data_IF_806090022143
#
_entry.id   IF_806090022143
#
_cell.length_a   1.000
_cell.length_b   1.000
_cell.length_c   1.000
_cell.angle_alpha   90.00
_cell.angle_beta   90.00
_cell.angle_gamma   90.00
#
_symmetry.space_group_name_H-M   'P 1'
#
loop_
_entity.id
_entity.type
_entity.pdbx_description
1 polymer ?
#
# COMPACT_ATOMS: atom_id res chain seq x y z
N UNK A 1 -10.69 30.21 -7.99
CA UNK A 1 -9.32 29.53 -7.39
C UNK A 1 -10.13 28.31 -7.36
N UNK A 2 -8.87 27.14 -7.87
CA UNK A 2 -8.81 25.90 -7.46
C UNK A 2 -9.63 25.65 -5.76
N UNK A 3 -10.49 24.69 -5.65
CA UNK A 3 -11.06 24.30 -4.22
C UNK A 3 -9.75 23.23 -3.78
N UNK A 4 -9.05 23.37 -3.09
CA UNK A 4 -8.05 22.62 -2.07
C UNK A 4 -8.49 21.03 -2.15
N UNK A 5 -8.81 20.34 -2.27
CA UNK A 5 -8.76 18.93 -2.06
C UNK A 5 -8.78 18.79 -0.36
N UNK A 6 -9.91 18.40 0.33
CA UNK A 6 -9.96 18.04 1.79
C UNK A 6 -9.31 16.28 1.87
N UNK A 7 -8.70 16.57 3.27
CA UNK A 7 -7.77 15.30 3.32
C UNK A 7 -8.31 14.03 3.12
N UNK A 8 -9.59 13.65 2.90
CA UNK A 8 -10.29 12.64 2.94
C UNK A 8 -10.59 12.24 1.66
N UNK A 9 -10.02 13.07 0.51
CA UNK A 9 -10.11 13.60 -0.45
C UNK A 9 -8.78 13.17 -1.39
N UNK A 10 -7.71 13.01 -0.68
CA UNK A 10 -6.09 12.82 -0.96
C UNK A 10 -5.91 11.19 -0.60
N UNK A 11 -5.26 11.16 -1.13
CA UNK A 11 -3.87 9.83 -1.33
C UNK A 11 -3.13 10.16 -0.34
N UNK A 12 -2.20 11.51 -0.75
CA UNK A 12 -0.85 11.74 0.23
C UNK A 12 -1.72 13.02 1.27
N UNK A 13 -1.36 13.03 2.62
CA UNK A 13 -1.57 14.15 3.45
C UNK A 13 -0.46 14.73 3.87
N UNK A 14 0.59 14.09 3.64
CA UNK A 14 1.66 14.36 4.48
C UNK A 14 2.81 15.44 3.54
N UNK A 15 2.54 16.02 1.83
CA UNK A 15 3.07 16.78 1.18
C UNK A 15 3.11 17.86 1.39
N UNK A 16 3.97 18.76 0.84
CA UNK A 16 4.27 20.44 1.07
C UNK A 16 3.73 20.92 2.11
N UNK A 17 3.70 20.47 3.59
CA UNK A 17 4.03 20.91 4.70
C UNK A 17 2.40 21.17 5.05
N UNK A 18 1.33 20.21 4.62
CA UNK A 18 -0.10 20.06 5.08
C UNK A 18 0.23 19.42 6.57
N UNK A 19 0.68 18.25 6.78
CA UNK A 19 0.83 17.83 7.98
C UNK A 19 2.16 16.76 8.18
N UNK A 20 2.42 16.66 9.41
CA UNK A 20 3.75 16.12 9.83
C UNK A 20 4.45 14.33 9.23
N UNK A 21 5.44 14.51 8.72
CA UNK A 21 5.62 13.41 8.09
C UNK A 21 6.09 11.87 9.14
N UNK A 22 5.91 12.58 10.54
CA UNK A 22 6.90 11.69 11.11
C UNK A 22 5.98 10.36 11.46
N UNK A 23 6.41 9.83 12.15
CA UNK A 23 5.36 8.00 12.85
C UNK A 23 4.08 8.32 13.67
N UNK A 24 4.67 9.64 14.47
CA UNK A 24 3.97 10.02 15.36
C UNK A 24 2.27 10.75 14.65
N UNK A 25 2.34 11.16 14.02
CA UNK A 25 1.87 12.02 13.07
C UNK A 25 0.83 11.27 12.07
N UNK A 26 1.52 10.46 11.73
CA UNK A 26 0.71 8.82 11.17
C UNK A 26 0.06 8.62 12.09
N UNK A 27 0.62 8.18 13.32
CA UNK A 27 -0.58 7.56 13.63
C UNK A 27 -1.44 8.02 14.38
N UNK A 28 -1.77 9.69 14.49
CA UNK A 28 -2.65 10.11 15.05
C UNK A 28 -3.60 10.40 13.96
N UNK A 29 -3.61 10.62 12.76
CA UNK A 29 -4.49 10.04 11.32
C UNK A 29 -4.45 9.07 11.19
N UNK A 30 -4.66 8.07 11.62
CA UNK A 30 -5.09 6.74 11.84
C UNK A 30 -4.25 5.83 11.26
N UNK A 31 -2.96 5.70 10.91
CA UNK A 31 -2.06 5.00 10.15
C UNK A 31 -2.00 4.27 11.01
N UNK A 32 -1.93 2.25 10.89
CA UNK A 32 -1.45 1.46 11.68
C UNK A 32 -2.69 0.83 12.62
N UNK A 33 -3.39 1.73 12.67
CA UNK A 33 -4.72 1.14 13.93
C UNK A 33 -5.08 0.11 13.96
N UNK A 34 -5.41 -0.39 12.66
CA UNK A 34 -5.77 -2.23 12.60
C UNK A 34 -4.83 -2.87 12.10
N UNK A 35 -3.32 -2.87 12.54
CA UNK A 35 -2.54 -3.36 11.47
C UNK A 35 -2.43 -4.99 12.08
N UNK A 36 -1.93 -4.79 13.69
CA UNK A 36 -2.33 -6.11 14.72
C UNK A 36 -3.47 -7.20 14.48
N UNK A 37 -4.47 -6.35 14.25
CA UNK A 37 -5.85 -7.37 14.15
C UNK A 37 -5.84 -7.72 13.12
N UNK A 38 -5.46 -6.88 12.00
CA UNK A 38 -5.29 -7.77 10.75
C UNK A 38 -4.27 -8.80 10.58
N UNK A 39 -3.05 -8.81 11.15
CA UNK A 39 -2.22 -9.81 11.11
C UNK A 39 -2.70 -11.19 12.21
N UNK A 40 -3.63 -10.84 12.64
CA UNK A 40 -3.95 -11.94 13.61
C UNK A 40 -4.74 -12.70 12.90
N UNK A 41 -5.49 -12.00 12.39
CA UNK A 41 -6.64 -12.61 11.09
C UNK A 41 -6.01 -13.57 9.79
N UNK A 42 -4.73 -13.56 9.82
CA UNK A 42 -4.13 -14.92 9.63
C UNK A 42 -3.90 -13.95 7.68
N UNK A 43 -2.94 -14.86 7.16
CA UNK A 43 -2.21 -14.89 5.42
C UNK A 43 -3.35 -14.66 4.54
N UNK A 44 -4.17 -16.02 4.82
CA UNK A 44 -5.72 -16.60 3.77
C UNK A 44 -6.46 -15.30 3.48
N UNK A 45 -6.99 -15.06 5.41
CA UNK A 45 -7.73 -13.78 5.17
C UNK A 45 -7.56 -12.11 4.71
N UNK A 46 -6.26 -12.36 4.76
CA UNK A 46 -5.32 -10.73 3.81
C UNK A 46 -5.46 -11.02 2.22
N UNK A 47 -4.96 -11.97 2.15
CA UNK A 47 -5.44 -12.76 0.46
C UNK A 47 -7.12 -12.38 0.18
N UNK A 48 -7.87 -12.92 0.92
CA UNK A 48 -9.26 -12.79 0.40
C UNK A 48 -9.61 -11.58 0.56
N UNK A 49 -9.38 -10.91 1.28
CA UNK A 49 -9.94 -9.07 1.15
C UNK A 49 -9.32 -8.63 0.13
N UNK A 50 -8.28 -8.38 -0.38
CA UNK A 50 -7.25 -8.21 -1.11
C UNK A 50 -7.93 -8.24 -2.35
N UNK A 51 -8.40 -9.50 -2.65
CA UNK A 51 -9.15 -10.65 -3.60
C UNK A 51 -10.65 -9.45 -4.46
N UNK A 52 -11.29 -9.82 -3.32
CA UNK A 52 -12.47 -8.81 -2.76
C UNK A 52 -12.44 -7.24 -2.85
N UNK A 53 -11.24 -6.82 -2.85
CA UNK A 53 -10.98 -4.96 -3.06
C UNK A 53 -10.95 -5.13 -4.57
N UNK A 54 -10.76 -6.06 -5.81
CA UNK A 54 -10.34 -5.32 -6.69
C UNK A 54 -9.25 -5.02 -7.32
N UNK A 55 -8.15 -5.05 -6.16
CA UNK A 55 -7.13 -4.03 -6.34
C UNK A 55 -6.09 -5.20 -7.73
N UNK A 56 -5.87 -4.16 -8.28
CA UNK A 56 -4.79 -4.76 -9.29
C UNK A 56 -3.80 -3.92 -9.34
N UNK A 57 -2.77 -4.80 -10.09
CA UNK A 57 -1.38 -4.31 -10.28
C UNK A 57 -1.50 -3.01 -11.23
N UNK A 58 -0.47 -2.17 -11.16
CA UNK A 58 -0.55 -0.92 -11.98
C UNK A 58 0.29 -1.00 -13.02
N UNK A 59 1.14 -2.15 -13.47
CA UNK A 59 2.03 -2.50 -14.48
C UNK A 59 0.86 -2.51 -15.69
N UNK A 60 1.21 -3.01 -17.00
CA UNK A 60 0.37 -2.49 -18.35
C UNK A 60 -0.43 -3.71 -17.96
N UNK A 61 -0.63 -5.04 -17.30
CA UNK A 61 -1.58 -6.47 -17.81
C UNK A 61 -2.48 -5.55 -16.47
N UNK A 62 -1.97 -5.40 -15.24
CA UNK A 62 -3.06 -4.64 -14.85
C UNK A 62 -3.76 -6.03 -13.82
N UNK A 63 -2.72 -6.74 -13.38
CA UNK A 63 -3.24 -8.64 -13.14
C UNK A 63 -3.76 -7.97 -11.53
N UNK A 64 -4.81 -8.84 -11.29
CA UNK A 64 -5.63 -8.82 -10.19
C UNK A 64 -4.33 -9.50 -9.24
N UNK A 65 -4.07 -8.34 -8.12
CA UNK A 65 -3.13 -8.26 -7.18
C UNK A 65 -3.68 -9.71 -5.75
N UNK A 66 -4.79 -9.72 -5.10
CA UNK A 66 -5.21 -11.21 -4.62
C UNK A 66 -4.79 -12.16 -5.39
N UNK A 67 -5.04 -12.22 -6.72
CA UNK A 67 -4.78 -13.33 -7.05
C UNK A 67 -2.69 -13.92 -7.11
N UNK A 68 -2.37 -12.76 -7.36
CA UNK A 68 -0.99 -13.18 -7.39
C UNK A 68 -0.28 -13.52 -6.02
N UNK A 69 -0.76 -12.99 -5.10
CA UNK A 69 -0.33 -13.28 -4.00
C UNK A 69 -0.72 -14.37 -3.29
N UNK A 70 -2.16 -14.96 -3.91
CA UNK A 70 -2.54 -16.46 -3.92
C UNK A 70 -1.36 -17.90 -4.03
N UNK A 71 -0.59 -16.83 -4.76
CA UNK A 71 0.44 -17.98 -5.62
C UNK A 71 1.71 -17.86 -4.85
N UNK A 72 2.19 -17.41 -3.78
CA UNK A 72 2.94 -17.05 -2.85
C UNK A 72 3.12 -18.60 -1.99
N UNK A 73 4.47 -19.04 -2.01
CA UNK A 73 4.81 -20.73 -1.15
C UNK A 73 3.82 -20.02 -0.04
N UNK A 74 3.14 -21.33 0.61
CA UNK A 74 2.79 -21.09 2.04
C UNK A 74 3.99 -22.00 3.23
N UNK A 75 4.55 -22.49 2.60
CA UNK A 75 5.48 -22.74 3.45
C UNK A 75 6.73 -22.79 3.28
N UNK A 76 7.78 -21.63 4.02
CA UNK A 76 9.10 -21.81 3.95
C UNK A 76 9.88 -22.37 3.87
N UNK A 77 10.49 -22.73 2.82
CA UNK A 77 11.48 -23.96 2.69
C UNK A 77 13.04 -23.69 3.56
N UNK A 78 13.62 -24.28 3.33
CA UNK A 78 15.19 -23.92 3.50
C UNK A 78 16.21 -22.87 2.50
N UNK A 79 15.04 -22.20 2.03
CA UNK A 79 15.58 -20.75 1.16
C UNK A 79 14.53 -19.57 2.05
N UNK A 80 15.63 -18.42 1.95
CA UNK A 80 15.13 -17.32 2.61
C UNK A 80 14.59 -16.83 1.36
N UNK A 81 13.04 -16.02 1.83
CA UNK A 81 11.97 -15.07 1.25
C UNK A 81 12.45 -13.76 1.79
N UNK A 82 12.25 -12.87 0.35
CA UNK A 82 12.90 -11.68 0.63
C UNK A 82 11.50 -10.83 0.02
N UNK A 83 11.35 -9.40 0.64
CA UNK A 83 10.27 -8.53 -0.06
C UNK A 83 10.97 -7.36 -1.09
N UNK A 84 11.05 -7.68 -2.04
CA UNK A 84 11.63 -6.56 -3.28
C UNK A 84 10.49 -5.66 -3.48
N UNK A 85 10.93 -4.45 -3.02
CA UNK A 85 9.58 -2.75 -3.10
C UNK A 85 10.14 -2.22 -4.48
N UNK A 86 9.29 -2.67 -5.88
CA UNK A 86 10.06 -1.30 -6.55
C UNK A 86 9.27 -0.21 -6.30
N UNK A 87 10.18 1.10 -5.71
CA UNK A 87 9.53 2.33 -5.99
C UNK A 87 9.95 2.76 -6.78
N UNK A 88 10.39 2.70 -8.42
CA UNK A 88 10.40 3.53 -9.83
C UNK A 88 9.03 4.67 -9.85
N UNK A 89 9.36 5.49 -10.04
CA UNK A 89 8.59 6.66 -10.72
C UNK A 89 9.09 6.97 -12.27
N UNK A 90 9.31 5.80 -13.19
CA UNK A 90 9.35 6.07 -14.63
C UNK A 90 7.65 5.80 -15.53
N UNK A 91 6.69 5.32 -15.48
CA UNK A 91 5.83 5.64 -16.02
C UNK A 91 5.13 7.09 -16.17
N UNK A 92 4.33 7.47 -17.15
CA UNK A 92 3.97 8.35 -17.41
C UNK A 92 2.74 8.28 -16.62
N UNK A 93 2.18 9.49 -15.94
CA UNK A 93 1.05 9.46 -15.45
C UNK A 93 1.02 8.77 -13.32
N UNK A 94 2.14 8.14 -13.45
CA UNK A 94 2.54 7.67 -11.96
C UNK A 94 2.67 9.17 -11.23
N UNK A 95 2.35 8.76 -9.65
CA UNK A 95 2.50 9.92 -9.32
C UNK A 95 3.67 9.60 -7.31
N UNK A 96 4.26 8.27 -7.80
CA UNK A 96 5.01 7.59 -7.04
C UNK A 96 6.26 8.82 -6.79
N UNK A 97 6.91 9.50 -5.97
CA UNK A 97 8.17 9.97 -5.98
C UNK A 97 8.87 9.19 -4.82
N UNK A 98 10.01 9.16 -4.43
CA UNK A 98 11.46 8.69 -3.44
C UNK A 98 11.27 10.12 -2.23
N UNK A 99 11.20 11.26 -3.09
CA UNK A 99 11.52 12.76 -2.36
C UNK A 99 10.14 12.59 -1.82
N UNK A 100 9.11 12.41 -1.60
CA UNK A 100 7.59 12.06 -1.32
C UNK A 100 8.11 11.01 0.02
N UNK A 101 8.23 10.47 -0.01
CA UNK A 101 8.18 9.14 0.81
C UNK A 101 8.89 9.85 1.88
#
# INVERSE_FOLDING_TARGET
MAELLQDKDRIFQNLYGLHDQGLEAAQKRGAWIGTSAMIEQGRDWIIDQVKASGLRGRGGAGFPTGLKWSFMPKEVGNRPHYLVVNADESEPGSCLSLIHI
#
